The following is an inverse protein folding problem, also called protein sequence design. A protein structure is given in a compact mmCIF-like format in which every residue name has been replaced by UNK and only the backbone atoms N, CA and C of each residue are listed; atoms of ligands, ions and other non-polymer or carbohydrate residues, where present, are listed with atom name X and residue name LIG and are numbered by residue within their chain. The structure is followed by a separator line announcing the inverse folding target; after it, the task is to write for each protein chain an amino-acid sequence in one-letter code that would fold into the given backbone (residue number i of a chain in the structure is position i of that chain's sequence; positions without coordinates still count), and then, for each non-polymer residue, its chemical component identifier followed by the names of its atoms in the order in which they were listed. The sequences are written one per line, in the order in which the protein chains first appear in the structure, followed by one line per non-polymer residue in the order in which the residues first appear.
data_IF_961086711428
#
_entry.id   IF_961086711428
#
_cell.length_a   1.000
_cell.length_b   1.000
_cell.length_c   1.000
_cell.angle_alpha   90.00
_cell.angle_beta   90.00
_cell.angle_gamma   90.00
#
_symmetry.space_group_name_H-M   'P 1'
#
loop_
_entity.id
_entity.type
_entity.pdbx_description
1 polymer ?
#
# COMPACT_ATOMS: atom_id res chain seq x y z
N UNK A 1 11.87 6.64 13.94
CA UNK A 1 12.87 6.50 13.09
C UNK A 1 13.06 6.31 11.47
N UNK A 2 12.88 7.34 10.67
CA UNK A 2 12.77 7.52 9.78
C UNK A 2 13.35 6.41 8.76
N UNK A 3 14.52 5.83 9.40
CA UNK A 3 15.60 4.84 8.44
C UNK A 3 14.18 3.43 8.38
N UNK A 4 13.80 3.36 9.39
CA UNK A 4 13.17 1.92 9.02
C UNK A 4 11.82 1.58 8.01
N UNK A 5 11.30 3.29 7.84
CA UNK A 5 10.21 3.65 6.97
C UNK A 5 10.59 3.41 5.54
N UNK A 6 11.43 3.88 5.33
CA UNK A 6 12.53 4.04 4.31
C UNK A 6 13.07 2.65 3.61
N UNK A 7 13.49 1.89 4.32
CA UNK A 7 13.87 0.55 4.05
C UNK A 7 12.77 -0.38 4.08
N UNK A 8 11.32 -0.20 4.41
CA UNK A 8 10.22 -0.95 4.27
C UNK A 8 9.74 -0.39 2.78
N UNK A 9 9.60 0.69 2.34
CA UNK A 9 9.18 1.58 1.13
C UNK A 9 10.14 0.49 0.11
N UNK A 10 11.13 0.93 -0.08
CA UNK A 10 12.54 -0.07 -0.93
C UNK A 10 11.61 -1.10 -0.80
N UNK A 11 11.62 -1.90 -0.28
CA UNK A 11 11.19 -3.50 0.05
C UNK A 11 10.25 -4.11 -0.62
N UNK A 12 8.80 -3.07 -0.32
CA UNK A 12 7.60 -3.09 -1.05
C UNK A 12 7.69 -2.63 -2.63
N UNK A 13 8.37 -1.63 -2.63
CA UNK A 13 8.76 -1.23 -4.11
C UNK A 13 9.42 -2.55 -4.96
N UNK A 14 10.25 -2.75 -4.64
CA UNK A 14 11.00 -4.06 -4.95
C UNK A 14 9.91 -5.51 -4.70
N UNK A 15 9.17 -5.42 -4.18
CA UNK A 15 8.32 -6.92 -3.97
C UNK A 15 7.12 -6.49 -5.22
N UNK A 16 6.72 -5.23 -5.38
CA UNK A 16 5.79 -5.08 -6.70
C UNK A 16 6.07 -5.29 -7.54
N UNK A 17 8.01 -4.57 -7.70
CA UNK A 17 8.46 -5.52 -9.19
C UNK A 17 8.47 -6.44 -9.74
N UNK A 18 8.61 -7.88 -8.62
CA UNK A 18 8.61 -8.67 -8.64
C UNK A 18 7.56 -9.45 -8.77
N UNK A 19 6.91 -9.10 -8.15
CA UNK A 19 5.65 -9.91 -8.06
C UNK A 19 4.89 -10.57 -9.12
N UNK A 20 4.78 -12.14 -8.59
CA UNK A 20 4.29 -12.93 -9.66
C UNK A 20 2.86 -13.29 -10.12
N UNK A 21 2.31 -12.77 -8.52
CA UNK A 21 0.49 -13.13 -8.34
C UNK A 21 -0.20 -11.63 -8.29
N UNK A 22 -1.30 -11.90 -8.55
CA UNK A 22 -2.06 -10.71 -7.83
C UNK A 22 -1.96 -10.52 -6.23
N UNK A 23 -2.22 -11.45 -5.87
CA UNK A 23 -2.31 -11.17 -4.64
C UNK A 23 -0.47 -10.58 -3.47
N UNK A 24 0.34 -10.76 -3.88
CA UNK A 24 1.01 -10.31 -3.18
C UNK A 24 1.79 -9.20 -3.99
N UNK A 25 1.37 -8.64 -5.54
CA UNK A 25 1.51 -7.64 -6.11
C UNK A 25 0.53 -6.55 -5.05
N UNK A 26 -0.56 -6.80 -5.06
CA UNK A 26 -1.85 -6.00 -4.55
C UNK A 26 -1.41 -5.61 -2.90
N UNK A 27 -1.40 -6.44 -1.89
CA UNK A 27 -0.49 -6.38 -1.08
C UNK A 27 0.85 -5.14 -1.33
N UNK A 28 1.59 -5.30 -1.73
CA UNK A 28 2.48 -4.56 -1.87
C UNK A 28 2.32 -2.73 -2.53
N UNK A 29 1.28 -2.77 -3.44
CA UNK A 29 0.89 -1.37 -3.34
C UNK A 29 -0.03 -1.08 -2.34
N UNK A 30 -0.66 -1.92 -1.73
CA UNK A 30 -1.03 -1.37 -0.23
C UNK A 30 -0.59 -0.82 0.45
N UNK A 31 0.31 -1.80 0.67
CA UNK A 31 1.05 -1.28 1.87
C UNK A 31 2.35 -0.02 1.17
N UNK A 32 2.61 0.07 0.12
CA UNK A 32 3.30 1.31 -0.43
C UNK A 32 2.41 2.61 -0.12
N UNK A 33 1.02 2.38 -0.18
CA UNK A 33 0.14 3.06 -0.19
C UNK A 33 0.20 3.88 1.08
N UNK A 34 -0.27 2.98 2.29
CA UNK A 34 0.02 3.55 3.49
C UNK A 34 1.11 4.22 3.99
N UNK A 35 2.60 3.77 3.59
CA UNK A 35 3.72 4.31 4.35
C UNK A 35 3.78 5.84 3.06
N UNK A 36 3.49 5.98 1.99
CA UNK A 36 3.32 7.31 1.61
C UNK A 36 2.21 8.22 2.10
N UNK A 37 1.01 7.36 2.49
CA UNK A 37 -0.14 8.29 3.29
C UNK A 37 0.60 8.82 4.84
N UNK A 38 1.29 7.84 5.51
CA UNK A 38 2.09 8.84 6.62
C UNK A 38 3.03 9.19 6.65
N UNK A 39 3.39 9.76 5.16
CA UNK A 39 4.69 10.93 4.97
C UNK A 39 4.08 11.59 4.35
N UNK A 40 2.59 11.68 4.47
CA UNK A 40 1.65 12.94 3.98
C UNK A 40 1.71 13.60 2.07
N UNK A 41 1.98 12.24 1.97
CA UNK A 41 2.08 11.66 0.41
C UNK A 41 0.84 11.38 -0.32
N UNK A 42 0.04 11.92 0.05
CA UNK A 42 -1.79 11.65 -0.29
C UNK A 42 -1.92 11.12 -1.97
N UNK A 43 -1.05 12.01 -3.51
CA UNK A 43 -1.42 11.67 -4.19
C UNK A 43 -0.62 10.44 -4.55
N UNK A 44 0.46 10.44 -4.00
CA UNK A 44 1.42 8.84 -4.46
C UNK A 44 1.03 7.31 -3.83
N UNK A 45 0.01 7.86 -2.26
CA UNK A 45 -0.64 6.80 -2.01
C UNK A 45 -2.00 6.55 -3.14
N UNK A 46 -2.73 7.38 -3.35
CA UNK A 46 -3.52 7.23 -3.90
C UNK A 46 -3.11 6.33 -5.32
N UNK A 47 -2.24 6.49 -5.74
CA UNK A 47 -2.03 5.90 -7.19
C UNK A 47 -1.69 4.59 -6.42
N UNK A 48 -0.90 4.20 -5.77
CA UNK A 48 -0.41 2.56 -5.22
C UNK A 48 -2.08 2.24 -5.09
N UNK A 49 -2.89 2.42 -3.87
CA UNK A 49 -3.91 2.04 -3.46
C UNK A 49 -4.96 1.62 -5.12
N UNK A 50 -5.09 2.58 -6.35
CA UNK A 50 -5.51 1.92 -7.46
C UNK A 50 -4.56 0.82 -8.31
N UNK A 51 -3.14 1.16 -8.30
CA UNK A 51 -2.56 -0.02 -8.38
C UNK A 51 -2.98 -1.35 -8.10
N UNK A 52 -3.06 -1.15 -6.56
CA UNK A 52 -3.48 -2.58 -5.58
C UNK A 52 -5.08 -3.35 -6.53
N UNK A 53 -5.62 -2.27 -6.79
CA UNK A 53 -7.37 -2.51 -7.11
C UNK A 53 -7.10 -3.00 -8.99
N UNK A 54 -5.78 -2.35 -9.55
CA UNK A 54 -5.79 -2.79 -10.80
C UNK A 54 -5.09 -4.25 -10.73
N UNK A 55 -4.47 -4.81 -9.80
CA UNK A 55 -4.00 -6.61 -9.71
C UNK A 55 -4.50 -7.76 -9.88
N UNK A 56 -5.90 -7.14 -9.59
CA UNK A 56 -6.98 -8.07 -10.17
C UNK A 56 -6.77 -9.88 -9.36
N UNK A 57 -6.32 -9.22 -7.88
CA UNK A 57 -6.60 -10.13 -6.83
C UNK A 57 -7.96 -10.62 -6.57
N UNK A 58 -8.56 -11.40 -6.81
CA UNK A 58 -10.07 -12.09 -6.59
C UNK A 58 -10.27 -11.68 -4.93
N UNK A 59 -9.49 -11.76 -3.94
CA UNK A 59 -9.99 -12.10 -2.36
C UNK A 59 -10.64 -10.54 -2.01
N UNK A 60 -11.59 -10.61 -1.52
CA UNK A 60 -12.33 -9.29 -0.98
C UNK A 60 -10.87 -8.13 -0.12
N UNK A 61 -9.99 -8.71 0.73
CA UNK A 61 -9.87 -8.56 1.68
C UNK A 61 -8.00 -7.58 1.09
N UNK A 62 -8.31 -7.40 -0.13
CA UNK A 62 -6.67 -6.50 -0.67
C UNK A 62 -7.86 -5.45 -1.39
N UNK A 63 -9.12 -5.79 -1.71
CA UNK A 63 -10.27 -4.72 -2.49
C UNK A 63 -10.23 -4.01 -1.49
N UNK A 64 -11.44 -4.21 0.06
CA UNK A 64 -11.57 -4.23 0.80
C UNK A 64 -10.20 -2.88 1.50
N UNK A 65 -9.03 -3.20 1.57
CA UNK A 65 -7.85 -2.49 2.02
C UNK A 65 -7.71 -1.19 0.79
N UNK A 66 -7.58 -1.52 0.19
CA UNK A 66 -7.57 -0.89 -1.11
C UNK A 66 -8.66 0.36 -1.13
N UNK A 67 -9.66 -0.29 -1.16
CA UNK A 67 -11.07 0.87 -1.27
C UNK A 67 -10.95 1.91 0.30
N UNK A 68 -10.61 1.26 1.08
CA UNK A 68 -10.31 1.92 2.62
C UNK A 68 -9.36 2.91 2.07
N UNK A 69 -8.30 2.69 1.43
CA UNK A 69 -7.37 3.57 1.48
C UNK A 69 -7.55 4.37 0.77
N UNK A 70 -8.31 4.24 -0.61
CA UNK A 70 -8.97 5.43 -1.31
C UNK A 70 -9.72 6.44 -0.86
N UNK A 71 -10.41 5.85 -0.27
CA UNK A 71 -11.91 6.70 0.92
C UNK A 71 -11.20 7.66 1.65
N UNK A 72 -9.85 7.06 2.41
CA UNK A 72 -9.55 8.44 3.41
C UNK A 72 -7.21 7.95 3.58
N UNK A 73 -7.05 8.44 3.64
CA UNK A 73 -5.59 8.54 4.06
C UNK A 73 -5.46 7.57 4.94
N UNK A 74 -4.65 6.71 5.00
CA UNK A 74 -4.07 5.82 5.89
C UNK A 74 -3.48 6.08 7.47
N UNK A 75 -4.28 5.65 8.49
CA UNK A 75 -3.45 6.42 10.02
C UNK A 75 -3.05 5.05 10.84
N UNK A 76 -2.15 5.05 11.33
CA UNK A 76 -1.82 4.11 12.05
C UNK A 76 -2.42 4.08 14.04
N UNK A 77 -2.24 2.78 13.78
CA UNK A 77 -3.44 2.98 15.07
C UNK A 77 -2.54 3.87 15.79
N UNK A 78 -3.36 4.12 17.13
CA UNK A 78 -2.38 4.93 18.32
C UNK A 78 -2.18 3.69 18.87
N UNK A 79 -1.32 4.14 19.92
CA UNK A 79 -0.85 3.68 20.86
C UNK A 79 -1.80 4.26 22.25
N UNK A 80 -1.82 3.05 23.08
CA UNK A 80 -2.43 3.82 24.21
C UNK A 80 -1.45 3.43 25.31
#
# INVERSE_FOLDING_TARGET
MSGRMEEARVDFEQAAQSARDPRTLAWSHIYLGRIYDIQDKRDTAVEHYRAALAAGDPATDTRTAAENGLSAPYQPPKRQ
#
